data_IF_412361202852
#
_entry.id   IF_412361202852
#
_cell.length_a   1.000
_cell.length_b   1.000
_cell.length_c   1.000
_cell.angle_alpha   90.00
_cell.angle_beta   90.00
_cell.angle_gamma   90.00
#
_symmetry.space_group_name_H-M   'P 1'
#
loop_
_entity.id
_entity.type
_entity.pdbx_description
1 polymer ?
#
# COMPACT_ATOMS: atom_id res chain seq x y z
N UNK A 1 -4.43 7.52 3.10
CA UNK A 1 -5.56 6.53 2.25
C UNK A 1 -6.35 5.70 2.61
N UNK A 2 -6.69 5.22 4.19
CA UNK A 2 -7.81 4.02 4.31
C UNK A 2 -8.77 5.18 4.91
N UNK A 3 -8.92 6.46 5.25
CA UNK A 3 -9.72 7.64 5.10
C UNK A 3 -10.20 8.26 4.06
N UNK A 4 -9.60 8.41 2.77
CA UNK A 4 -9.77 8.68 1.75
C UNK A 4 -10.91 7.48 1.15
N UNK A 5 -10.68 6.26 1.59
CA UNK A 5 -11.40 5.10 0.69
C UNK A 5 -12.63 4.76 2.19
N UNK A 6 -12.83 4.85 2.94
CA UNK A 6 -13.86 5.07 3.80
C UNK A 6 -15.03 6.22 3.20
N UNK A 7 -14.23 7.09 3.07
CA UNK A 7 -15.09 8.43 2.09
C UNK A 7 -15.84 8.49 0.93
N UNK A 8 -14.74 7.65 0.29
CA UNK A 8 -15.16 6.97 -0.74
C UNK A 8 -16.48 5.70 -1.20
N UNK A 9 -16.19 5.09 -0.24
CA UNK A 9 -17.29 3.94 -0.57
C UNK A 9 -18.63 4.06 0.64
N UNK A 10 -19.41 3.72 -0.17
CA UNK A 10 -20.92 3.47 0.80
C UNK A 10 -20.91 2.55 1.67
N UNK A 11 -20.80 1.51 1.68
CA UNK A 11 -20.96 0.06 2.92
C UNK A 11 -20.09 0.34 3.76
N UNK A 12 -18.72 0.74 3.17
CA UNK A 12 -17.42 0.45 4.06
C UNK A 12 -17.73 1.42 5.61
N UNK A 13 -18.10 0.75 6.63
CA UNK A 13 -18.11 1.78 7.96
C UNK A 13 -17.15 1.58 8.66
N UNK A 14 -15.95 0.73 8.71
CA UNK A 14 -15.09 0.27 9.19
C UNK A 14 -13.82 -0.48 9.28
N UNK A 15 -12.46 0.03 9.08
CA UNK A 15 -11.94 -0.80 8.66
C UNK A 15 -10.87 -1.19 10.21
N UNK A 16 -10.49 -2.60 10.61
CA UNK A 16 -9.66 -2.29 11.52
C UNK A 16 -8.27 -3.10 10.65
N UNK A 17 -6.91 -3.02 10.81
CA UNK A 17 -5.65 -3.14 10.79
C UNK A 17 -5.18 -3.85 11.94
N UNK A 18 -5.06 -5.50 11.93
CA UNK A 18 -4.19 -6.33 12.82
C UNK A 18 -2.92 -6.22 12.79
N UNK A 19 -2.15 -5.99 13.71
CA UNK A 19 -0.54 -6.34 13.69
C UNK A 19 -0.03 -7.87 14.65
N UNK A 20 0.37 -8.65 13.82
CA UNK A 20 0.53 -10.06 14.24
C UNK A 20 1.72 -9.75 15.55
N UNK A 21 1.81 -10.85 16.52
CA UNK A 21 3.40 -11.26 17.17
C UNK A 21 4.02 -12.01 16.51
N UNK A 22 5.35 -11.52 16.82
CA UNK A 22 6.24 -12.72 16.39
C UNK A 22 6.38 -14.05 16.99
N UNK A 23 6.03 -15.03 16.28
CA UNK A 23 6.07 -16.27 16.77
C UNK A 23 6.42 -17.34 15.26
N UNK A 24 5.08 -17.71 14.14
CA UNK A 24 5.10 -18.46 13.56
C UNK A 24 3.96 -18.02 12.42
N UNK A 25 4.27 -16.66 11.62
CA UNK A 25 3.93 -16.10 10.57
C UNK A 25 3.80 -17.08 9.36
N UNK A 26 2.48 -17.14 8.80
CA UNK A 26 2.45 -18.25 7.60
C UNK A 26 1.71 -16.64 7.42
N UNK A 27 2.21 -16.22 6.18
CA UNK A 27 0.83 -15.24 5.18
C UNK A 27 0.77 -15.87 4.29
N UNK A 28 -0.65 -15.97 3.53
CA UNK A 28 -1.43 -16.16 2.34
C UNK A 28 -0.40 -15.76 1.14
N UNK A 29 0.28 -14.41 1.38
CA UNK A 29 1.30 -13.99 0.03
C UNK A 29 2.06 -14.71 0.06
N UNK A 30 2.69 -15.61 1.16
CA UNK A 30 4.12 -17.02 0.90
C UNK A 30 4.04 -17.70 -0.44
N UNK A 31 2.38 -18.03 -0.28
CA UNK A 31 1.76 -18.98 -1.13
C UNK A 31 1.87 -18.74 -2.36
N UNK A 32 1.32 -17.55 -2.74
CA UNK A 32 1.43 -16.42 -3.92
C UNK A 32 2.74 -16.29 -4.42
N UNK A 33 4.18 -16.20 -4.01
CA UNK A 33 5.31 -15.69 -3.93
C UNK A 33 6.02 -16.99 -4.39
N UNK A 34 5.37 -17.98 -3.75
CA UNK A 34 6.04 -19.45 -4.15
C UNK A 34 5.78 -19.95 -5.58
N UNK A 35 4.14 -19.38 -5.61
CA UNK A 35 3.37 -20.31 -7.28
C UNK A 35 4.10 -19.32 -8.16
N UNK A 36 4.19 -18.16 -8.41
CA UNK A 36 4.85 -17.34 -9.20
C UNK A 36 6.61 -18.12 -9.34
N UNK A 37 7.59 -17.88 -8.05
CA UNK A 37 8.85 -18.31 -8.20
C UNK A 37 8.78 -19.58 -9.02
N UNK A 38 8.19 -20.57 -8.82
CA UNK A 38 8.06 -21.99 -9.65
C UNK A 38 7.41 -21.32 -10.65
N UNK A 39 6.60 -20.91 -11.25
CA UNK A 39 6.15 -20.31 -12.81
C UNK A 39 7.89 -19.80 -13.55
N UNK A 40 8.40 -18.92 -12.80
CA UNK A 40 9.61 -18.20 -12.92
C UNK A 40 10.84 -19.18 -13.68
N UNK A 41 10.48 -20.11 -12.75
CA UNK A 41 11.62 -21.10 -13.08
C UNK A 41 11.92 -21.84 -14.66
N UNK A 42 10.68 -21.91 -14.80
CA UNK A 42 9.92 -22.76 -16.22
C UNK A 42 10.29 -21.49 -17.44
N UNK A 43 10.30 -19.95 -17.17
CA UNK A 43 9.71 -19.39 -18.24
C UNK A 43 10.92 -18.37 -17.97
N UNK A 44 11.82 -17.92 -18.91
CA UNK A 44 12.49 -16.94 -19.70
C UNK A 44 12.47 -15.63 -19.28
N UNK A 45 12.36 -14.46 -18.53
CA UNK A 45 11.89 -13.45 -18.68
C UNK A 45 13.33 -12.55 -19.00
N UNK A 46 12.83 -11.31 -19.94
CA UNK A 46 13.86 -10.41 -20.78
C UNK A 46 13.44 -9.20 -20.25
N UNK A 47 11.93 -9.38 -20.12
CA UNK A 47 11.18 -7.46 -20.05
C UNK A 47 10.11 -7.71 -19.21
N UNK A 48 10.08 -6.53 -18.65
CA UNK A 48 9.06 -6.53 -17.18
C UNK A 48 7.63 -6.63 -17.56
N UNK A 49 7.47 -6.80 -19.08
CA UNK A 49 6.01 -7.37 -19.24
C UNK A 49 5.68 -8.25 -19.47
N UNK A 50 7.17 -9.40 -19.45
CA UNK A 50 7.08 -10.79 -19.46
C UNK A 50 6.42 -11.54 -17.71
N UNK A 51 6.96 -10.81 -17.01
CA UNK A 51 6.25 -10.70 -15.52
C UNK A 51 5.05 -11.01 -15.58
N UNK A 52 4.10 -10.40 -16.37
CA UNK A 52 2.77 -10.38 -16.89
C UNK A 52 2.32 -12.10 -16.68
N UNK A 53 2.87 -12.64 -17.61
CA UNK A 53 2.80 -13.90 -18.45
C UNK A 53 2.59 -14.74 -16.91
N UNK A 54 4.12 -14.29 -16.46
CA UNK A 54 4.77 -15.64 -15.22
C UNK A 54 3.20 -15.31 -13.72
N UNK A 55 2.71 -13.79 -14.10
CA UNK A 55 1.83 -13.99 -12.99
C UNK A 55 0.63 -14.56 -13.23
N UNK A 56 0.22 -14.35 -14.25
CA UNK A 56 -1.12 -14.89 -15.03
C UNK A 56 -0.87 -16.58 -14.86
N UNK A 57 0.26 -17.49 -15.70
CA UNK A 57 0.38 -18.43 -15.41
C UNK A 57 0.34 -19.34 -14.33
N UNK A 58 1.09 -18.84 -12.75
CA UNK A 58 1.64 -19.13 -11.73
C UNK A 58 0.49 -19.65 -11.05
N UNK A 59 -0.43 -18.98 -11.26
CA UNK A 59 -1.72 -20.29 -11.08
C UNK A 59 -3.02 -20.62 -12.13
N UNK A 60 -2.35 -21.39 -13.15
CA UNK A 60 -3.14 -21.41 -14.19
C UNK A 60 -4.16 -22.39 -14.01
N UNK A 61 -4.12 -23.41 -13.10
CA UNK A 61 -4.73 -24.83 -12.89
C UNK A 61 -6.08 -24.65 -11.15
N UNK A 62 -5.67 -23.19 -10.99
CA UNK A 62 -7.40 -23.23 -10.07
C UNK A 62 -8.35 -22.56 -10.63
N UNK A 63 -9.03 -22.68 -9.75
CA UNK A 63 -10.70 -22.15 -10.24
C UNK A 63 -10.93 -20.33 -10.37
N UNK A 64 -9.54 -20.16 -9.49
CA UNK A 64 -9.87 -18.51 -10.11
C UNK A 64 -7.96 -17.74 -10.20
N UNK A 65 -7.90 -17.94 -11.63
CA UNK A 65 -7.02 -17.65 -11.92
C UNK A 65 -5.94 -15.92 -11.22
N UNK A 66 -4.70 -15.72 -11.11
CA UNK A 66 -4.35 -14.41 -11.03
C UNK A 66 -5.00 -13.44 -12.22
N UNK A 67 -5.46 -11.98 -11.77
CA UNK A 67 -5.63 -10.91 -12.61
C UNK A 67 -4.53 -10.15 -11.88
N UNK A 68 -3.83 -9.60 -13.43
CA UNK A 68 -2.64 -8.99 -13.67
C UNK A 68 -3.05 -7.48 -14.28
N UNK A 69 -2.80 -6.03 -13.03
CA UNK A 69 -2.93 -5.16 -14.11
C UNK A 69 -1.82 -4.11 -14.31
N UNK A 70 -1.28 -3.54 -15.25
CA UNK A 70 -0.71 -2.99 -15.34
C UNK A 70 -0.53 -1.29 -15.13
N UNK A 71 -0.03 -0.62 -14.32
CA UNK A 71 -0.08 0.27 -13.43
C UNK A 71 0.48 1.30 -14.34
N UNK A 72 0.38 2.58 -14.73
CA UNK A 72 0.61 3.56 -14.81
C UNK A 72 0.91 4.80 -14.08
N UNK A 73 1.71 5.66 -14.53
CA UNK A 73 2.17 6.99 -13.37
C UNK A 73 0.84 7.64 -13.13
N UNK A 74 -0.35 7.58 -13.58
CA UNK A 74 -1.84 8.53 -13.49
C UNK A 74 -2.54 7.65 -12.57
N UNK A 75 -2.28 6.40 -11.95
CA UNK A 75 -3.10 5.41 -11.08
C UNK A 75 -2.74 6.12 -9.31
N UNK A 76 -1.16 6.35 -9.37
CA UNK A 76 -0.46 6.75 -8.49
C UNK A 76 -1.02 7.92 -7.91
N UNK A 77 -1.30 7.90 -6.60
CA UNK A 77 -1.85 9.35 -5.76
C UNK A 77 -0.69 9.46 -4.74
N UNK A 78 -1.05 11.02 -4.48
CA UNK A 78 -0.30 11.39 -3.33
C UNK A 78 -1.08 11.35 -1.77
N UNK A 79 -0.99 10.57 -0.66
CA UNK A 79 -1.22 10.50 -0.32
C UNK A 79 -0.09 11.58 1.40
N UNK A 80 1.27 11.38 0.77
CA UNK A 80 1.74 11.83 2.07
C UNK A 80 1.36 13.63 2.07
N UNK A 81 1.67 14.40 1.33
CA UNK A 81 0.94 15.64 1.30
C UNK A 81 -0.28 15.81 1.22
N UNK A 82 -1.23 14.85 1.25
CA UNK A 82 -3.03 14.56 1.69
C UNK A 82 -2.59 14.49 3.07
N UNK A 83 -2.31 13.84 3.59
CA UNK A 83 -1.97 13.26 5.21
C UNK A 83 -1.45 14.89 5.88
N UNK A 84 -0.56 15.42 5.60
CA UNK A 84 0.13 16.33 6.21
C UNK A 84 -0.78 17.30 6.44
N UNK A 85 -1.81 17.60 5.82
CA UNK A 85 -2.90 18.67 5.71
C UNK A 85 -3.60 18.56 6.76
N UNK A 86 -4.28 16.82 7.19
CA UNK A 86 -4.96 16.94 8.61
C UNK A 86 -4.59 16.20 9.70
N UNK A 87 -3.81 14.97 9.10
CA UNK A 87 -2.99 14.59 10.65
C UNK A 87 -2.13 15.49 11.32
N UNK A 88 -2.48 16.23 12.42
CA UNK A 88 -1.92 17.00 12.99
C UNK A 88 -1.09 16.35 14.30
N UNK A 89 -1.75 15.40 15.16
CA UNK A 89 -1.79 15.21 16.00
C UNK A 89 -1.50 13.19 15.66
N UNK A 90 -0.03 12.85 16.30
CA UNK A 90 0.43 11.42 15.90
C UNK A 90 0.99 10.83 17.65
N UNK A 91 1.25 11.88 18.47
CA UNK A 91 2.15 11.11 19.39
C UNK A 91 1.07 11.04 20.66
N UNK A 92 0.04 11.63 20.73
CA UNK A 92 -0.69 12.07 22.06
C UNK A 92 -2.13 11.09 21.55
N UNK A 93 -2.62 10.67 23.05
CA UNK A 93 -4.08 10.16 23.16
C UNK A 93 -4.99 11.08 23.47
N UNK A 94 -6.32 10.65 23.51
CA UNK A 94 -7.15 11.86 24.22
C UNK A 94 -7.55 11.72 25.57
N UNK A 95 -6.65 11.79 26.30
CA UNK A 95 -6.16 11.41 27.63
C UNK A 95 -4.76 11.92 27.96
N UNK A 96 -4.21 12.55 26.60
CA UNK A 96 -2.50 12.89 27.30
C UNK A 96 -1.45 12.24 27.18
N UNK A 97 -1.63 10.89 27.19
CA UNK A 97 -0.50 9.93 26.80
C UNK A 97 -0.05 9.68 25.81
N UNK A 98 1.05 9.31 25.88
CA UNK A 98 1.99 9.06 24.58
C UNK A 98 1.57 8.25 24.12
N UNK A 99 1.51 8.01 22.69
CA UNK A 99 1.19 6.46 21.96
C UNK A 99 2.60 5.54 21.58
N UNK A 100 3.07 4.77 21.85
CA UNK A 100 3.57 3.84 21.98
C UNK A 100 3.37 2.84 20.47
N UNK A 101 3.61 3.29 19.53
CA UNK A 101 3.08 2.88 17.95
C UNK A 101 4.09 1.36 17.70
N UNK A 102 5.06 1.31 18.57
CA UNK A 102 5.64 -0.13 18.34
C UNK A 102 4.45 -1.34 18.85
N UNK A 103 4.04 -1.21 20.05
CA UNK A 103 2.96 -1.92 21.02
C UNK A 103 1.62 -1.89 20.55
N UNK A 104 1.13 -0.86 19.02
CA UNK A 104 -0.23 -1.02 18.67
C UNK A 104 -0.40 -2.34 18.06
N UNK A 105 -0.78 -3.08 18.88
CA UNK A 105 -1.65 -4.40 17.93
C UNK A 105 -2.97 -4.13 16.89
N UNK A 106 -3.47 -3.55 17.19
CA UNK A 106 -5.15 -3.19 16.28
C UNK A 106 -5.00 -1.34 16.36
N UNK A 107 -5.26 -1.53 14.92
CA UNK A 107 -5.65 0.06 14.68
C UNK A 107 -7.07 0.20 13.69
N UNK A 108 -7.95 0.87 14.45
CA UNK A 108 -9.54 0.71 13.83
C UNK A 108 -9.49 1.97 13.46
N UNK A 109 -10.02 2.43 12.13
CA UNK A 109 -10.54 3.48 11.26
C UNK A 109 -12.29 3.47 11.46
N UNK A 110 -12.95 4.85 11.62
CA UNK A 110 -14.36 4.60 11.65
C UNK A 110 -14.75 5.43 10.58
N UNK A 111 -15.45 5.58 9.46
CA UNK A 111 -16.44 6.48 8.43
C UNK A 111 -16.49 7.61 9.14
N UNK A 112 -16.47 8.87 8.97
CA UNK A 112 -16.33 9.66 10.21
C UNK A 112 -17.46 10.88 9.01
N UNK A 113 -18.24 11.73 9.75
CA UNK A 113 -18.88 12.29 9.13
C UNK A 113 -17.87 13.52 8.58
N UNK A 114 -18.13 14.64 7.30
CA UNK A 114 -17.31 15.85 6.87
C UNK A 114 -17.30 16.83 7.73
N UNK A 115 -18.39 16.54 8.72
CA UNK A 115 -18.63 17.96 9.88
C UNK A 115 -17.40 17.47 11.27
N UNK A 116 -16.81 16.35 11.17
CA UNK A 116 -16.24 15.60 13.22
C UNK A 116 -15.40 15.84 12.64
N UNK A 117 -14.73 15.85 13.80
CA UNK A 117 -13.28 15.62 14.26
C UNK A 117 -12.58 14.50 14.32
N UNK A 118 -11.62 14.30 13.20
CA UNK A 118 -11.13 12.88 13.00
C UNK A 118 -10.67 12.38 13.87
N UNK A 119 -10.77 10.96 14.41
CA UNK A 119 -10.03 10.39 15.31
C UNK A 119 -9.73 8.78 15.13
N UNK A 120 -9.00 8.22 15.42
CA UNK A 120 -8.57 6.66 14.93
C UNK A 120 -8.68 5.99 16.35
N UNK A 121 -8.88 4.80 16.39
CA UNK A 121 -8.98 4.08 17.41
C UNK A 121 -7.75 2.69 17.67
N UNK A 122 -7.11 2.98 18.47
CA UNK A 122 -5.86 1.80 19.02
C UNK A 122 -5.73 0.87 20.34
N UNK A 123 -5.23 0.05 20.19
CA UNK A 123 -5.02 -1.23 21.44
C UNK A 123 -3.56 -1.96 21.25
N UNK A 124 -3.12 -1.86 22.66
CA UNK A 124 -1.99 -2.93 22.78
C UNK A 124 -2.27 -4.24 23.20
N UNK A 125 -3.39 -4.79 23.17
CA UNK A 125 -3.37 -5.97 23.83
C UNK A 125 -5.39 -6.42 23.15
N UNK A 126 -5.21 -7.70 22.57
CA UNK A 126 -6.48 -8.23 21.82
C UNK A 126 -7.38 -7.68 22.77
N UNK A 127 -7.62 -7.98 24.08
CA UNK A 127 -8.37 -8.29 25.05
C UNK A 127 -8.80 -7.14 25.71
N UNK A 128 -8.58 -5.84 25.67
CA UNK A 128 -8.03 -4.51 25.89
C UNK A 128 -9.13 -4.01 25.58
N UNK A 129 -9.89 -2.50 25.97
CA UNK A 129 -10.65 -1.50 25.29
C UNK A 129 -10.03 -0.99 24.26
N UNK A 130 -10.37 -0.21 23.43
CA UNK A 130 -9.89 0.67 22.29
C UNK A 130 -9.54 2.39 23.42
N UNK A 131 -8.49 2.73 22.73
CA UNK A 131 -8.17 3.86 23.36
C UNK A 131 -8.61 4.74 21.74
N UNK A 132 -8.38 6.26 21.94
CA UNK A 132 -9.13 7.48 21.16
C UNK A 132 -7.64 7.80 20.87
N UNK A 133 -7.65 8.31 19.62
CA UNK A 133 -6.89 9.54 19.04
C UNK A 133 -7.28 10.53 18.24
N UNK A 134 -7.32 11.48 19.08
CA UNK A 134 -7.83 12.88 17.92
C UNK A 134 -6.98 13.25 16.66
N UNK A 135 -7.05 13.17 15.72
CA UNK A 135 -5.72 12.92 14.65
C UNK A 135 -5.34 14.59 13.83
N UNK A 136 -6.69 15.05 14.10
CA UNK A 136 -7.44 16.63 13.12
C UNK A 136 -7.76 17.38 14.56
N UNK A 137 -6.60 19.16 14.36
CA UNK A 137 -7.02 20.10 14.68
C UNK A 137 -8.41 20.32 14.84
N UNK A 138 -8.75 21.00 15.51
CA UNK A 138 -10.43 21.77 16.20
C UNK A 138 -9.88 23.25 14.90
N UNK A 139 -11.82 23.46 14.33
CA UNK A 139 -11.33 24.20 12.91
C UNK A 139 -11.70 25.70 13.00
N UNK A 140 -10.69 26.28 11.91
CA UNK A 140 -10.82 27.67 11.63
C UNK A 140 -11.49 27.62 9.90
N UNK A 141 -11.28 26.47 9.03
CA UNK A 141 -11.89 26.67 7.56
C UNK A 141 -12.50 25.73 7.27
N UNK A 142 -13.39 25.48 6.41
CA UNK A 142 -14.11 24.48 5.73
C UNK A 142 -12.99 23.77 5.00
N UNK A 143 -13.08 22.22 5.62
CA UNK A 143 -12.01 21.51 4.83
C UNK A 143 -12.95 20.44 3.29
N UNK A 144 -12.23 21.32 2.74
CA UNK A 144 -12.39 20.64 1.56
C UNK A 144 -12.55 19.24 1.28
N UNK A 145 -12.67 18.43 0.95
CA UNK A 145 -12.56 16.51 1.04
C UNK A 145 -11.17 16.71 0.17
N UNK A 146 -10.06 16.37 0.29
CA UNK A 146 -9.17 17.19 0.22
C UNK A 146 -8.39 15.57 -0.80
N UNK A 147 -9.19 15.16 -2.03
CA UNK A 147 -8.80 13.64 -2.62
C UNK A 147 -7.45 14.30 -3.79
N UNK A 148 -6.87 13.18 -3.11
CA UNK A 148 -5.22 12.99 -3.29
C UNK A 148 -5.44 13.54 -4.69
N UNK A 149 -4.20 14.19 -5.00
CA UNK A 149 -3.91 14.58 -5.98
C UNK A 149 -2.24 13.44 -6.63
N UNK A 150 -2.53 13.53 -8.11
CA UNK A 150 -1.88 12.17 -8.76
C UNK A 150 -0.19 12.28 -8.00
N UNK A 151 0.13 11.57 -7.41
CA UNK A 151 1.54 11.40 -7.38
C UNK A 151 2.47 12.28 -8.42
N UNK A 152 3.02 11.78 -9.68
CA UNK A 152 3.45 12.01 -10.43
C UNK A 152 3.01 12.60 -11.67
N UNK A 153 3.52 13.76 -12.57
CA UNK A 153 3.02 14.50 -13.53
C UNK A 153 3.36 14.03 -14.69
N UNK A 154 4.32 12.71 -14.92
CA UNK A 154 5.03 12.22 -15.99
C UNK A 154 5.75 10.79 -15.62
N UNK A 155 5.94 10.02 -16.43
CA UNK A 155 6.42 8.56 -16.03
C UNK A 155 7.93 9.07 -15.75
N UNK A 156 8.67 8.80 -14.00
CA UNK A 156 9.54 8.91 -13.71
C UNK A 156 11.32 8.55 -14.22
N UNK A 157 11.88 8.89 -14.87
CA UNK A 157 12.98 8.87 -15.73
C UNK A 157 14.04 7.78 -15.31
N UNK A 158 14.36 7.25 -15.63
CA UNK A 158 15.49 5.77 -15.12
C UNK A 158 16.98 6.11 -14.89
N UNK A 159 17.00 6.52 -13.58
CA UNK A 159 18.24 7.10 -13.37
C UNK A 159 19.81 6.49 -13.82
N UNK A 160 20.92 7.09 -13.56
CA UNK A 160 21.69 6.62 -14.78
C UNK A 160 22.36 5.29 -14.02
N UNK A 161 22.52 5.05 -12.93
CA UNK A 161 23.13 3.90 -12.08
C UNK A 161 22.28 2.70 -12.92
N UNK A 162 21.16 2.36 -12.50
CA UNK A 162 19.50 1.80 -12.61
C UNK A 162 19.83 1.30 -14.33
N UNK A 163 20.28 2.57 -14.79
CA UNK A 163 19.99 2.00 -16.37
C UNK A 163 21.44 1.20 -16.60
N UNK A 164 22.98 1.64 -16.51
CA UNK A 164 24.01 1.43 -16.54
C UNK A 164 23.54 -0.59 -16.25
N UNK A 165 23.02 -1.41 -15.50
CA UNK A 165 22.57 -2.65 -15.04
C UNK A 165 21.92 -3.40 -16.35
N UNK A 166 21.04 -2.94 -16.74
CA UNK A 166 20.13 -3.44 -18.19
C UNK A 166 21.39 -3.49 -19.11
N UNK A 167 21.76 -2.63 -19.69
CA UNK A 167 22.94 -2.06 -20.68
C UNK A 167 23.97 -2.91 -20.08
N UNK A 168 24.59 -3.51 -19.55
CA UNK A 168 25.97 -4.56 -18.94
C UNK A 168 24.61 -6.04 -19.74
N UNK A 169 23.80 -6.38 -19.05
CA UNK A 169 23.36 -7.38 -19.79
C UNK A 169 22.96 -7.52 -21.35
N UNK A 170 22.66 -6.54 -22.20
CA UNK A 170 22.14 -6.47 -23.49
C UNK A 170 23.65 -6.63 -23.73
N UNK A 171 25.02 -6.18 -23.55
CA UNK A 171 26.46 -6.10 -23.90
C UNK A 171 26.49 -7.48 -23.90
N UNK A 172 26.49 -8.37 -22.62
CA UNK A 172 26.91 -10.07 -22.26
C UNK A 172 25.97 -10.70 -23.19
N UNK A 173 25.29 -10.43 -24.04
CA UNK A 173 24.41 -11.05 -24.93
C UNK A 173 23.31 -12.13 -24.12
N UNK A 174 22.86 -11.62 -22.26
CA UNK A 174 22.52 -12.30 -21.44
C UNK A 174 20.97 -12.30 -21.92
N UNK A 175 20.63 -10.88 -22.73
CA UNK A 175 19.15 -10.56 -22.96
C UNK A 175 19.50 -10.72 -24.68
N UNK A 176 18.24 -11.19 -25.49
CA UNK A 176 18.73 -11.48 -27.06
C UNK A 176 18.19 -10.08 -26.88
N UNK A 177 19.16 -9.47 -28.80
CA UNK A 177 18.95 -8.38 -29.20
C UNK A 177 17.37 -8.06 -29.74
N UNK A 178 16.97 -8.97 -30.09
CA UNK A 178 15.19 -8.47 -30.05
C UNK A 178 14.69 -8.02 -29.11
N UNK A 179 15.07 -7.89 -27.57
CA UNK A 179 14.39 -7.35 -26.18
C UNK A 179 15.39 -6.15 -25.93
N UNK A 180 16.53 -5.52 -27.04
CA UNK A 180 17.30 -4.19 -27.11
C UNK A 180 16.41 -2.54 -27.20
N UNK A 181 15.05 -2.74 -26.30
CA UNK A 181 14.33 -1.72 -26.72
C UNK A 181 14.50 -0.37 -25.74
#
# INVERSE_FOLDING_TARGET
MLKYFLSTQDHVTTITQNFLQSGHTEMEVDSMHAAIEHEKKHTDVFCVTDWLGVFKRARRNVKSPYKTFKLKHTDFLDFQNTASSFLKNREVDEAGNLVNWLKVKSFKHLKQKPDALYYNFYKYDFDQPYLKIVVSAPRRRKYQNSVPLPAYKSPLPIGQAKKNDPLKLCRSNAIPEEFHH
#
